data_IF_486125859128
#
_entry.id   IF_486125859128
#
_cell.length_a   1.000
_cell.length_b   1.000
_cell.length_c   1.000
_cell.angle_alpha   90.00
_cell.angle_beta   90.00
_cell.angle_gamma   90.00
#
_symmetry.space_group_name_H-M   'P 1'
#
loop_
_entity.id
_entity.type
_entity.pdbx_description
1 polymer ?
#
# COMPACT_ATOMS: atom_id res chain seq x y z
N UNK A 1 -10.65 -0.68 -39.74
CA UNK A 1 -11.89 0.02 -38.84
C UNK A 1 -13.03 0.01 -39.32
N UNK A 2 -13.87 -0.83 -38.66
CA UNK A 2 -15.52 -0.62 -38.74
C UNK A 2 -15.75 0.51 -37.64
N UNK A 3 -15.99 1.94 -38.21
CA UNK A 3 -16.95 3.22 -37.83
C UNK A 3 -18.34 2.53 -37.24
N UNK A 4 -18.17 1.60 -36.45
CA UNK A 4 -20.04 1.62 -35.85
C UNK A 4 -21.04 2.44 -35.41
N UNK A 5 -21.63 3.10 -35.89
CA UNK A 5 -22.28 4.65 -36.10
C UNK A 5 -22.78 4.96 -34.94
N UNK A 6 -23.48 6.20 -34.32
CA UNK A 6 -23.79 6.25 -32.88
C UNK A 6 -25.05 6.49 -32.80
N UNK A 7 -25.91 5.51 -33.53
CA UNK A 7 -27.44 5.75 -33.64
C UNK A 7 -27.77 3.91 -33.71
N UNK A 8 -27.21 3.23 -33.62
CA UNK A 8 -27.58 1.47 -33.85
C UNK A 8 -28.15 1.35 -32.08
N UNK A 9 -29.09 1.70 -31.87
CA UNK A 9 -30.06 1.16 -30.52
C UNK A 9 -30.11 -0.08 -30.46
N UNK A 10 -30.40 -0.74 -31.25
CA UNK A 10 -30.42 -2.35 -31.44
C UNK A 10 -29.47 -3.06 -32.30
N UNK A 11 -27.91 -3.56 -32.10
CA UNK A 11 -27.41 -4.61 -31.95
C UNK A 11 -27.82 -5.52 -31.15
N UNK A 12 -28.81 -6.60 -31.57
CA UNK A 12 -28.66 -7.78 -31.02
C UNK A 12 -27.67 -8.73 -30.50
N UNK A 13 -26.98 -8.61 -29.43
CA UNK A 13 -26.17 -9.63 -28.97
C UNK A 13 -26.16 -10.84 -29.95
N UNK A 14 -25.17 -11.28 -30.88
CA UNK A 14 -24.50 -13.00 -30.62
C UNK A 14 -23.29 -12.96 -31.54
N UNK A 15 -22.43 -11.85 -32.26
CA UNK A 15 -21.64 -11.96 -33.02
C UNK A 15 -20.51 -10.65 -33.05
N UNK A 16 -20.61 -10.17 -31.98
CA UNK A 16 -19.21 -9.78 -31.95
C UNK A 16 -18.30 -10.15 -31.50
N UNK A 17 -17.92 -11.60 -31.74
CA UNK A 17 -17.28 -12.59 -31.03
C UNK A 17 -15.50 -12.47 -32.26
N UNK A 18 -15.46 -11.43 -33.16
CA UNK A 18 -14.32 -11.70 -34.02
C UNK A 18 -13.25 -10.49 -33.86
N UNK A 19 -11.92 -11.02 -34.13
CA UNK A 19 -10.62 -10.22 -33.84
C UNK A 19 -10.23 -9.02 -34.19
N UNK A 20 -11.15 -7.71 -33.86
CA UNK A 20 -11.29 -6.40 -35.12
C UNK A 20 -10.58 -5.77 -34.01
N UNK A 21 -9.92 -4.37 -34.33
CA UNK A 21 -9.26 -3.08 -33.33
C UNK A 21 -11.10 -2.60 -33.44
N UNK A 22 -11.92 -2.68 -32.53
CA UNK A 22 -13.19 -2.02 -32.45
C UNK A 22 -12.86 -0.87 -31.19
N UNK A 23 -13.67 0.51 -31.87
CA UNK A 23 -13.61 1.79 -31.18
C UNK A 23 -15.09 1.77 -30.84
N UNK A 24 -15.79 2.32 -30.04
CA UNK A 24 -17.11 2.79 -29.35
C UNK A 24 -17.20 3.78 -28.90
N UNK A 25 -17.76 4.30 -29.32
CA UNK A 25 -18.54 5.73 -28.95
C UNK A 25 -19.81 5.54 -28.07
N UNK A 26 -20.06 5.64 -26.73
CA UNK A 26 -21.15 5.52 -25.72
C UNK A 26 -22.00 4.45 -25.80
N UNK A 27 -21.57 3.17 -24.71
CA UNK A 27 -22.58 2.04 -24.36
C UNK A 27 -23.46 2.48 -23.26
N UNK A 28 -24.24 1.82 -23.04
CA UNK A 28 -25.49 1.59 -22.32
C UNK A 28 -25.96 -0.12 -21.97
N UNK A 29 -25.07 -0.24 -20.70
CA UNK A 29 -25.89 -2.16 -20.12
C UNK A 29 -25.39 -2.99 -21.36
N UNK A 30 -24.10 -2.91 -21.35
CA UNK A 30 -23.63 -3.93 -22.37
C UNK A 30 -22.61 -5.32 -21.76
N UNK A 31 -22.37 -6.50 -22.36
CA UNK A 31 -21.77 -7.50 -22.20
C UNK A 31 -20.87 -7.99 -23.49
N UNK A 32 -19.53 -8.19 -23.40
CA UNK A 32 -18.57 -8.32 -24.41
C UNK A 32 -17.82 -9.48 -23.74
N UNK A 33 -18.18 -10.73 -24.40
CA UNK A 33 -18.05 -11.95 -24.27
C UNK A 33 -16.36 -11.99 -24.50
N UNK A 34 -15.93 -11.51 -25.68
CA UNK A 34 -14.41 -11.81 -25.97
C UNK A 34 -14.04 -10.80 -26.70
N UNK A 35 -12.38 -9.55 -26.32
CA UNK A 35 -11.98 -8.76 -27.26
C UNK A 35 -10.22 -9.12 -27.30
N UNK A 36 -9.84 -8.62 -29.02
CA UNK A 36 -8.64 -8.62 -29.01
C UNK A 36 -7.71 -7.40 -28.28
N UNK A 37 -8.80 -6.28 -28.91
CA UNK A 37 -8.37 -4.88 -29.47
C UNK A 37 -9.45 -3.96 -29.22
N UNK A 38 -9.88 -3.24 -27.68
CA UNK A 38 -11.02 -2.54 -27.55
C UNK A 38 -10.46 -1.13 -27.10
N UNK A 39 -11.45 -0.22 -27.69
CA UNK A 39 -11.47 1.05 -27.72
C UNK A 39 -12.76 1.44 -26.95
N UNK A 40 -12.85 2.10 -26.01
CA UNK A 40 -14.59 3.16 -25.72
C UNK A 40 -13.94 4.14 -25.01
N UNK A 41 -14.95 5.21 -25.42
CA UNK A 41 -15.06 6.30 -25.22
C UNK A 41 -15.83 6.34 -23.29
N UNK A 42 -17.35 6.27 -23.92
CA UNK A 42 -17.95 6.35 -22.40
C UNK A 42 -18.73 4.89 -22.50
N UNK A 43 -19.15 4.84 -20.80
CA UNK A 43 -19.78 3.36 -20.81
C UNK A 43 -20.73 3.61 -19.42
N UNK A 44 -21.66 3.20 -19.29
CA UNK A 44 -22.45 3.48 -18.04
C UNK A 44 -22.89 1.77 -17.43
N UNK A 45 -22.78 0.97 -17.78
CA UNK A 45 -22.90 -0.26 -17.59
C UNK A 45 -22.26 -1.44 -18.32
N UNK A 46 -21.09 -1.75 -17.80
CA UNK A 46 -20.01 -2.43 -19.25
C UNK A 46 -19.37 -3.73 -17.80
N UNK A 47 -19.86 -4.67 -18.98
CA UNK A 47 -19.31 -6.31 -18.40
C UNK A 47 -18.44 -6.93 -19.53
N UNK A 48 -16.76 -7.36 -19.56
CA UNK A 48 -15.38 -8.15 -20.48
C UNK A 48 -15.68 -8.70 -19.16
N UNK A 49 -15.96 -10.06 -20.92
CA UNK A 49 -15.45 -11.09 -19.81
C UNK A 49 -13.51 -11.02 -19.91
N UNK A 50 -13.31 -10.98 -21.12
CA UNK A 50 -12.12 -11.29 -21.91
C UNK A 50 -11.53 -9.95 -22.46
N UNK A 51 -10.18 -9.53 -22.60
CA UNK A 51 -9.83 -8.73 -23.47
C UNK A 51 -8.25 -8.68 -23.51
N UNK A 52 -7.56 -8.69 -24.52
CA UNK A 52 -5.82 -8.62 -24.48
C UNK A 52 -5.86 -6.99 -24.64
N UNK A 53 -6.23 -6.30 -25.05
CA UNK A 53 -5.97 -4.67 -24.81
C UNK A 53 -7.18 -4.07 -25.04
N UNK A 54 -7.26 -3.23 -23.90
CA UNK A 54 -8.46 -2.55 -23.37
C UNK A 54 -8.25 -1.02 -22.91
N UNK A 55 -8.78 0.13 -23.24
CA UNK A 55 -8.62 1.05 -23.56
C UNK A 55 -9.96 1.83 -22.92
N UNK A 56 -10.09 2.54 -21.99
CA UNK A 56 -11.73 3.22 -21.48
C UNK A 56 -11.57 4.47 -20.82
N UNK A 57 -11.93 5.18 -21.70
CA UNK A 57 -11.83 7.00 -21.32
C UNK A 57 -12.42 6.94 -19.81
N UNK A 58 -14.22 6.85 -19.96
CA UNK A 58 -14.97 7.08 -19.19
C UNK A 58 -15.81 6.11 -18.80
N UNK A 59 -16.06 5.37 -17.48
CA UNK A 59 -17.17 4.68 -17.03
C UNK A 59 -17.81 4.74 -15.88
N UNK A 60 -19.28 4.97 -15.38
CA UNK A 60 -19.55 4.42 -14.47
C UNK A 60 -19.79 3.39 -13.58
N UNK A 61 -19.79 2.27 -14.37
CA UNK A 61 -19.74 0.79 -13.51
C UNK A 61 -18.98 -0.07 -14.46
N UNK A 62 -17.91 -0.70 -14.06
CA UNK A 62 -16.98 -1.84 -15.14
C UNK A 62 -16.67 -3.21 -14.36
N UNK A 63 -17.18 -4.19 -15.01
CA UNK A 63 -17.24 -4.93 -14.72
C UNK A 63 -15.95 -5.82 -15.54
N UNK A 64 -14.43 -6.23 -15.29
CA UNK A 64 -13.70 -7.37 -16.10
C UNK A 64 -13.35 -8.21 -15.58
N UNK A 65 -13.70 -9.78 -16.08
CA UNK A 65 -13.04 -11.00 -15.66
C UNK A 65 -10.89 -10.96 -15.72
N UNK A 66 -11.08 -10.71 -17.35
CA UNK A 66 -9.59 -10.92 -17.45
C UNK A 66 -9.49 -9.91 -18.29
N UNK A 67 -7.99 -9.04 -18.10
CA UNK A 67 -7.70 -8.35 -19.07
C UNK A 67 -6.11 -8.13 -19.13
N UNK A 68 -5.02 -8.70 -20.25
CA UNK A 68 -3.93 -8.37 -20.11
C UNK A 68 -3.34 -7.09 -20.22
N UNK A 69 -3.69 -6.02 -20.80
CA UNK A 69 -3.57 -4.96 -20.50
C UNK A 69 -4.70 -3.90 -20.94
N UNK A 70 -4.84 -3.27 -19.38
CA UNK A 70 -5.94 -2.31 -19.51
C UNK A 70 -5.62 -1.38 -18.88
N UNK A 71 -6.23 -0.12 -19.57
CA UNK A 71 -5.78 1.34 -19.32
C UNK A 71 -7.22 2.32 -19.20
N UNK A 72 -7.63 2.64 -18.01
CA UNK A 72 -8.55 3.39 -17.73
C UNK A 72 -8.23 4.83 -17.39
N UNK A 73 -9.08 6.19 -17.89
CA UNK A 73 -8.79 7.11 -17.32
C UNK A 73 -9.63 7.41 -16.22
N UNK A 74 -11.04 7.25 -16.52
CA UNK A 74 -11.71 7.47 -15.09
C UNK A 74 -12.79 6.17 -15.01
N UNK A 75 -12.83 6.28 -13.99
CA UNK A 75 -14.20 5.03 -13.08
C UNK A 75 -14.62 5.00 -12.66
N UNK A 76 -16.32 5.54 -11.74
CA UNK A 76 -16.77 5.57 -10.72
C UNK A 76 -16.72 4.09 -9.98
N UNK A 77 -17.30 2.85 -10.10
CA UNK A 77 -17.27 1.74 -9.61
C UNK A 77 -16.48 1.11 -10.74
N UNK A 78 -14.87 0.51 -10.55
CA UNK A 78 -14.65 -0.86 -10.86
C UNK A 78 -14.34 -2.01 -10.50
N UNK A 79 -14.30 -2.95 -11.23
CA UNK A 79 -14.29 -4.44 -10.74
C UNK A 79 -13.36 -5.10 -11.77
N UNK A 80 -11.89 -5.54 -11.19
CA UNK A 80 -11.08 -6.59 -11.84
C UNK A 80 -10.81 -7.57 -11.51
N UNK A 81 -11.12 -8.93 -11.98
CA UNK A 81 -10.62 -10.49 -11.37
C UNK A 81 -9.23 -10.48 -11.18
N UNK A 82 -8.75 -10.10 -12.62
CA UNK A 82 -7.56 -10.33 -13.07
C UNK A 82 -7.19 -9.48 -14.45
N UNK A 83 -5.93 -9.29 -13.74
CA UNK A 83 -4.99 -8.56 -14.79
C UNK A 83 -3.28 -8.35 -15.13
N UNK A 84 -2.69 -8.39 -15.91
CA UNK A 84 -1.22 -8.13 -15.90
C UNK A 84 -0.90 -7.14 -16.22
N UNK A 85 -1.08 -6.30 -16.87
CA UNK A 85 -0.88 -4.52 -16.58
C UNK A 85 -1.96 -3.98 -16.74
N UNK A 86 -2.22 -3.12 -15.29
CA UNK A 86 -3.20 -2.65 -15.45
C UNK A 86 -2.54 -0.83 -15.15
N UNK A 87 -3.39 -0.42 -15.78
CA UNK A 87 -3.12 1.74 -15.32
C UNK A 87 -4.21 2.03 -15.46
N UNK A 88 -5.09 3.03 -14.07
CA UNK A 88 -5.83 3.76 -13.81
C UNK A 88 -5.64 4.97 -13.57
N UNK A 89 -6.23 5.93 -14.40
CA UNK A 89 -5.83 7.32 -13.81
C UNK A 89 -6.54 7.87 -12.50
N UNK A 90 -7.94 7.63 -12.65
CA UNK A 90 -8.82 8.15 -11.14
C UNK A 90 -9.92 6.55 -11.13
N UNK A 91 -9.93 6.39 -10.21
CA UNK A 91 -11.16 5.97 -9.68
C UNK A 91 -11.84 6.06 -8.44
N UNK A 92 -13.26 6.45 -8.27
CA UNK A 92 -13.78 6.45 -6.77
C UNK A 92 -13.40 5.03 -5.89
N UNK A 93 -14.14 4.16 -6.70
CA UNK A 93 -13.96 2.48 -6.03
C UNK A 93 -13.38 1.65 -6.58
N UNK A 94 -12.47 1.38 -6.42
CA UNK A 94 -11.48 0.11 -7.28
C UNK A 94 -11.79 -1.25 -6.37
N UNK A 95 -12.15 -2.83 -7.19
CA UNK A 95 -11.67 -3.13 -6.61
C UNK A 95 -11.15 -4.44 -7.25
N UNK A 96 -9.89 -5.03 -6.92
CA UNK A 96 -8.92 -5.90 -7.96
C UNK A 96 -8.70 -7.35 -7.52
N UNK A 97 -8.58 -8.04 -7.74
CA UNK A 97 -8.39 -9.47 -6.96
C UNK A 97 -7.07 -9.80 -7.34
N UNK A 98 -6.82 -9.93 -8.71
CA UNK A 98 -5.04 -9.98 -8.51
C UNK A 98 -4.54 -8.94 -9.85
N UNK A 99 -3.65 -8.85 -9.95
CA UNK A 99 -2.99 -8.22 -10.27
C UNK A 99 -1.20 -8.03 -10.81
N UNK A 100 -0.88 -8.78 -12.13
CA UNK A 100 0.72 -8.75 -11.89
C UNK A 100 1.08 -7.04 -11.67
N UNK A 101 1.44 -6.28 -12.78
CA UNK A 101 1.42 -4.69 -12.71
C UNK A 101 0.73 -3.88 -12.61
N UNK A 102 0.00 -3.11 -11.63
CA UNK A 102 -0.51 -2.07 -10.86
C UNK A 102 -0.17 -1.20 -10.93
N UNK A 103 -0.70 0.52 -11.58
CA UNK A 103 -0.42 1.59 -11.24
C UNK A 103 -1.79 2.28 -11.31
N UNK A 104 -1.84 2.65 -10.25
CA UNK A 104 -3.17 4.18 -9.84
C UNK A 104 -3.00 5.44 -9.92
N UNK A 105 -3.14 6.04 -10.16
CA UNK A 105 -2.69 7.74 -9.92
C UNK A 105 -3.23 8.41 -8.80
N UNK A 106 -4.63 8.18 -8.74
CA UNK A 106 -5.63 8.61 -7.73
C UNK A 106 -6.71 7.57 -7.30
N UNK A 107 -7.11 6.98 -6.21
CA UNK A 107 -8.76 6.76 -6.25
C UNK A 107 -9.35 6.89 -4.37
N UNK A 108 -10.16 7.11 -4.27
CA UNK A 108 -11.04 7.56 -2.98
C UNK A 108 -10.93 6.09 -2.50
N UNK A 109 -11.41 5.05 -2.81
CA UNK A 109 -11.30 3.68 -1.92
C UNK A 109 -10.70 2.57 -3.39
N UNK A 110 -9.50 1.98 -2.99
CA UNK A 110 -8.80 0.77 -3.50
C UNK A 110 -8.80 -0.35 -2.89
N UNK A 111 -9.65 -1.81 -2.96
CA UNK A 111 -9.01 -3.19 -2.19
C UNK A 111 -8.37 -4.02 -3.38
N UNK A 112 -7.16 -4.06 -3.06
CA UNK A 112 -6.46 -5.44 -3.68
C UNK A 112 -6.32 -6.38 -2.92
N UNK A 113 -6.41 -7.45 -3.42
CA UNK A 113 -6.50 -9.42 -2.73
C UNK A 113 -4.91 -9.50 -2.94
N UNK A 114 -4.30 -9.59 -4.07
CA UNK A 114 -3.04 -9.57 -4.49
C UNK A 114 -2.60 -8.72 -5.79
N UNK A 115 -1.00 -8.44 -5.29
CA UNK A 115 -0.31 -7.74 -6.79
C UNK A 115 1.26 -8.60 -6.53
N UNK A 116 1.57 -8.22 -7.49
CA UNK A 116 3.35 -8.72 -7.32
C UNK A 116 3.89 -7.20 -7.43
N UNK A 117 3.79 -6.30 -8.65
CA UNK A 117 4.18 -4.89 -8.04
C UNK A 117 2.88 -3.70 -8.38
N UNK A 118 2.70 -2.41 -7.49
CA UNK A 118 1.60 -1.94 -6.92
C UNK A 118 2.73 -0.74 -6.80
N UNK A 119 1.98 0.14 -7.56
CA UNK A 119 2.45 1.43 -7.35
C UNK A 119 1.23 2.82 -7.13
N UNK A 120 1.13 3.38 -6.44
CA UNK A 120 -0.07 4.18 -6.21
C UNK A 120 -0.07 5.49 -5.74
N UNK A 121 -0.43 6.83 -6.62
CA UNK A 121 0.36 8.19 -6.07
C UNK A 121 -0.60 8.52 -5.30
N UNK A 122 -1.73 8.49 -4.96
CA UNK A 122 -2.47 9.40 -4.41
C UNK A 122 -4.13 8.14 -3.43
N UNK A 123 -4.02 7.88 -2.11
CA UNK A 123 -5.36 7.32 -2.06
C UNK A 123 -6.10 7.74 -0.91
N UNK A 124 -7.39 7.92 -0.37
CA UNK A 124 -7.63 8.25 0.85
C UNK A 124 -7.90 6.83 1.51
N UNK A 125 -8.44 5.70 1.22
CA UNK A 125 -8.67 4.58 2.17
C UNK A 125 -8.16 2.77 0.91
N UNK A 126 -6.71 2.68 1.72
CA UNK A 126 -6.24 1.68 0.84
C UNK A 126 -6.69 0.25 1.69
N UNK A 127 -6.67 -0.84 1.23
CA UNK A 127 -6.52 -2.27 1.66
C UNK A 127 -5.88 -2.93 0.45
N UNK A 128 -4.76 -3.54 0.67
CA UNK A 128 -3.89 -4.82 -0.07
C UNK A 128 -3.78 -5.74 1.15
N UNK A 129 -4.07 -6.81 0.53
CA UNK A 129 -4.05 -7.91 1.67
C UNK A 129 -2.46 -8.45 1.41
N UNK A 130 -1.88 -9.09 0.05
CA UNK A 130 -0.81 -9.33 -0.08
C UNK A 130 -0.07 -8.29 -1.28
N UNK A 131 1.39 -8.25 -1.19
CA UNK A 131 2.18 -7.35 -2.06
C UNK A 131 3.52 -7.36 -1.99
N UNK A 132 3.99 -8.04 -3.55
CA UNK A 132 5.69 -7.93 -3.16
C UNK A 132 6.72 -6.79 -3.37
N UNK A 133 5.74 -6.08 -4.27
CA UNK A 133 6.47 -5.05 -3.94
C UNK A 133 5.73 -3.64 -4.04
N UNK A 134 5.52 -2.71 -3.21
CA UNK A 134 4.12 -1.49 -2.83
C UNK A 134 4.74 -0.48 -3.00
N UNK A 135 4.34 0.46 -3.48
CA UNK A 135 4.62 1.92 -3.40
C UNK A 135 3.91 2.56 -3.53
N UNK A 136 3.37 3.77 -2.05
CA UNK A 136 2.72 4.68 -2.02
C UNK A 136 3.60 6.03 -1.84
N UNK A 137 2.94 7.11 -2.62
CA UNK A 137 3.17 8.69 -2.77
C UNK A 137 2.68 8.92 -1.37
N UNK A 138 1.29 8.90 -1.39
CA UNK A 138 0.66 9.46 -0.58
C UNK A 138 -0.67 8.86 0.26
N UNK A 139 -1.46 8.79 1.39
CA UNK A 139 -2.84 7.74 1.47
C UNK A 139 -2.92 8.31 2.96
N UNK A 140 -4.17 8.38 2.73
CA UNK A 140 -4.94 8.61 4.19
C UNK A 140 -4.94 8.09 5.47
N UNK A 141 -5.72 6.37 4.91
CA UNK A 141 -5.83 5.31 5.57
C UNK A 141 -5.04 4.07 4.57
N UNK A 142 -3.94 3.36 5.53
CA UNK A 142 -3.47 1.88 4.77
C UNK A 142 -3.83 0.94 5.63
N UNK A 143 -4.23 -0.55 5.18
CA UNK A 143 -4.12 -1.42 5.89
C UNK A 143 -3.66 -2.04 4.63
N UNK A 144 -2.22 -3.08 5.41
CA UNK A 144 -1.84 -3.66 4.81
C UNK A 144 -1.03 -4.96 5.40
N UNK A 145 -1.27 -6.37 5.51
CA UNK A 145 -1.71 -7.55 6.06
C UNK A 145 0.25 -7.61 5.54
N UNK A 146 0.15 -8.17 4.52
CA UNK A 146 1.50 -8.48 4.29
C UNK A 146 2.09 -7.84 2.90
N UNK A 147 4.08 -7.71 3.23
CA UNK A 147 4.13 -7.08 2.03
C UNK A 147 5.67 -7.28 2.53
N UNK A 148 6.32 -8.31 1.12
CA UNK A 148 8.13 -7.71 1.26
C UNK A 148 8.90 -6.45 1.09
N UNK A 149 8.15 -6.09 0.40
CA UNK A 149 9.09 -4.58 -0.06
C UNK A 149 7.82 -3.57 0.49
N UNK A 150 7.99 -2.51 1.27
CA UNK A 150 6.56 -1.41 1.10
C UNK A 150 7.57 -0.27 1.46
N UNK A 151 7.37 0.86 0.37
CA UNK A 151 7.73 2.47 0.50
C UNK A 151 6.69 2.95 0.43
N UNK A 152 6.42 4.19 1.58
CA UNK A 152 5.29 5.31 1.62
C UNK A 152 6.53 6.23 1.99
N UNK A 153 6.02 7.58 1.21
CA UNK A 153 6.35 8.37 1.75
C UNK A 153 5.66 9.40 2.52
N UNK A 154 4.29 9.56 2.16
CA UNK A 154 3.34 9.98 3.68
C UNK A 154 2.12 9.25 3.64
N UNK A 155 1.92 9.44 5.26
CA UNK A 155 0.59 8.52 5.89
C UNK A 155 0.13 9.00 6.85
N UNK A 156 -1.27 9.19 6.86
CA UNK A 156 -1.77 9.70 8.44
C UNK A 156 -2.14 8.30 9.03
N UNK A 157 -2.74 7.40 8.39
CA UNK A 157 -2.84 6.18 9.23
C UNK A 157 -2.36 4.78 8.35
N UNK A 158 -1.66 4.21 9.13
CA UNK A 158 -0.65 2.99 8.62
C UNK A 158 -1.07 2.11 10.12
N UNK A 159 -1.82 1.01 9.06
CA UNK A 159 -1.86 -0.17 9.71
C UNK A 159 -0.66 -1.95 9.00
N UNK A 160 0.30 -2.51 9.34
CA UNK A 160 0.72 -3.25 8.77
C UNK A 160 1.00 -4.35 10.12
N UNK A 161 0.56 -5.67 9.34
CA UNK A 161 1.19 -6.53 10.17
C UNK A 161 2.14 -7.12 10.01
N UNK A 162 2.57 -7.72 9.13
CA UNK A 162 3.73 -8.46 8.00
C UNK A 162 4.30 -7.42 7.17
N UNK A 163 5.94 -7.10 7.27
CA UNK A 163 6.75 -6.81 6.34
C UNK A 163 8.03 -7.35 6.48
N UNK A 164 9.07 -7.28 5.10
CA UNK A 164 10.30 -8.01 5.54
C UNK A 164 11.02 -6.52 5.30
N UNK A 165 11.09 -5.38 4.05
CA UNK A 165 11.66 -4.39 4.37
C UNK A 165 10.56 -3.28 3.89
N UNK A 166 10.70 -2.69 4.75
CA UNK A 166 9.61 -1.76 5.32
C UNK A 166 10.40 0.00 5.19
N UNK A 167 9.80 0.78 4.77
CA UNK A 167 10.50 2.24 4.24
C UNK A 167 9.43 3.01 4.17
N UNK A 168 9.20 4.20 5.29
CA UNK A 168 8.26 5.08 5.56
C UNK A 168 9.08 6.58 6.02
N UNK A 169 8.38 7.28 5.17
CA UNK A 169 9.19 8.82 5.13
C UNK A 169 8.35 9.73 6.38
N UNK A 170 7.19 9.66 6.27
CA UNK A 170 6.54 10.54 7.18
C UNK A 170 4.99 9.96 7.41
N UNK A 171 4.64 9.55 8.86
CA UNK A 171 3.68 9.32 9.02
C UNK A 171 3.18 9.87 10.92
N UNK A 172 1.63 10.16 10.44
CA UNK A 172 1.01 10.40 12.07
C UNK A 172 1.26 9.43 12.86
N UNK A 173 0.60 8.68 12.55
CA UNK A 173 0.04 7.18 13.56
C UNK A 173 0.59 5.69 12.79
N UNK A 174 1.62 5.19 13.09
CA UNK A 174 1.95 3.91 12.44
C UNK A 174 1.85 3.00 13.44
N UNK A 175 1.24 1.75 13.06
CA UNK A 175 1.19 0.40 13.57
C UNK A 175 2.00 -0.67 13.11
N UNK A 176 2.71 -1.36 13.57
CA UNK A 176 3.25 -2.34 12.79
C UNK A 176 3.47 -3.54 13.81
N UNK A 177 2.81 -4.86 13.49
CA UNK A 177 2.58 -5.84 14.46
C UNK A 177 4.47 -6.94 14.14
N UNK A 178 4.68 -6.98 13.02
CA UNK A 178 6.12 -7.33 12.90
C UNK A 178 6.76 -7.09 11.56
N UNK A 179 8.20 -6.61 11.69
CA UNK A 179 9.15 -6.28 10.42
C UNK A 179 10.23 -6.79 10.98
N UNK A 180 10.95 -7.34 9.62
CA UNK A 180 12.92 -7.64 9.84
C UNK A 180 13.75 -6.43 9.63
N UNK A 181 13.28 -5.92 8.49
CA UNK A 181 14.25 -4.53 8.64
C UNK A 181 13.06 -3.26 8.29
N UNK A 182 13.03 -2.36 9.00
CA UNK A 182 12.01 -1.04 9.01
C UNK A 182 13.22 0.28 9.19
N UNK A 183 12.92 1.01 8.29
CA UNK A 183 14.00 2.37 8.22
C UNK A 183 12.25 3.46 8.45
N UNK A 184 12.33 4.27 9.45
CA UNK A 184 11.26 5.66 9.56
C UNK A 184 11.46 6.97 9.38
N UNK A 185 11.87 7.65 8.80
CA UNK A 185 11.60 9.22 8.98
C UNK A 185 11.31 10.00 9.70
N UNK A 186 10.38 9.64 10.16
CA UNK A 186 9.57 10.53 10.93
C UNK A 186 8.12 9.88 11.60
N UNK A 187 7.69 10.04 12.45
CA UNK A 187 6.56 9.55 12.73
C UNK A 187 5.80 10.37 14.49
N UNK A 188 4.61 10.74 14.43
CA UNK A 188 4.41 11.58 15.57
C UNK A 188 3.56 10.28 16.51
N UNK A 189 3.39 9.05 15.99
CA UNK A 189 2.59 8.17 17.12
C UNK A 189 3.10 6.36 16.52
N UNK A 190 4.38 5.81 17.28
CA UNK A 190 4.71 4.41 16.71
C UNK A 190 4.44 3.89 17.48
N UNK A 191 3.98 2.83 16.70
CA UNK A 191 3.54 1.19 18.27
C UNK A 191 4.09 0.17 16.62
N UNK A 192 5.04 -0.19 17.31
CA UNK A 192 5.87 -1.87 16.80
C UNK A 192 5.84 -3.02 17.72
N UNK A 193 5.18 -4.21 17.56
CA UNK A 193 5.23 -5.34 18.85
C UNK A 193 6.46 -5.81 18.15
N UNK A 194 6.68 -6.34 17.01
CA UNK A 194 8.25 -7.07 16.89
C UNK A 194 9.26 -6.47 16.01
N UNK A 195 10.88 -5.90 15.84
CA UNK A 195 11.65 -5.88 15.21
C UNK A 195 12.79 -6.50 15.13
N UNK A 196 13.28 -7.09 13.65
CA UNK A 196 14.67 -7.34 14.23
C UNK A 196 15.47 -6.27 14.41
N UNK A 197 15.28 -5.23 12.78
CA UNK A 197 16.18 -3.67 12.45
C UNK A 197 15.44 -2.72 12.41
N UNK A 198 15.57 -1.97 13.37
CA UNK A 198 14.71 -0.92 13.51
C UNK A 198 15.41 0.36 13.38
N UNK A 199 15.33 1.24 12.28
CA UNK A 199 16.29 2.71 12.57
C UNK A 199 14.84 3.41 12.52
N UNK A 200 14.92 4.77 13.22
CA UNK A 200 13.97 5.74 13.39
C UNK A 200 15.01 7.10 13.54
N UNK A 201 14.43 8.24 12.43
CA UNK A 201 15.41 8.89 12.65
C UNK A 201 14.42 9.99 13.59
N UNK A 202 13.50 10.07 13.69
CA UNK A 202 12.52 11.16 14.80
C UNK A 202 11.34 10.43 15.12
N UNK A 203 10.77 10.64 16.29
CA UNK A 203 9.10 9.93 16.41
C UNK A 203 9.00 10.83 17.81
N UNK A 204 7.87 11.63 18.26
CA UNK A 204 7.12 11.96 19.35
C UNK A 204 6.98 10.87 20.37
N UNK A 205 6.46 9.91 19.97
CA UNK A 205 5.59 9.18 20.89
C UNK A 205 5.99 7.25 20.27
N UNK A 206 7.30 6.85 21.04
CA UNK A 206 7.73 5.57 20.51
C UNK A 206 6.86 4.21 21.65
N UNK A 207 6.18 3.33 21.49
CA UNK A 207 5.97 2.54 21.39
C UNK A 207 6.59 0.98 20.67
N UNK A 208 7.97 0.28 21.27
CA UNK A 208 8.16 -1.03 21.23
C UNK A 208 8.30 -2.05 21.86
N UNK A 209 7.92 -3.18 21.56
CA UNK A 209 7.76 -4.20 22.24
C UNK A 209 8.67 -4.87 22.45
N UNK A 210 9.26 -5.23 21.23
CA UNK A 210 10.81 -6.20 21.32
C UNK A 210 11.24 -5.84 19.70
N UNK A 211 12.37 -5.70 20.21
CA UNK A 211 14.02 -5.27 19.05
C UNK A 211 14.97 -6.17 19.06
N UNK A 212 15.19 -6.62 17.99
CA UNK A 212 16.79 -6.94 18.10
C UNK A 212 18.04 -5.69 17.77
N UNK A 213 17.91 -5.36 16.95
CA UNK A 213 18.49 -3.95 16.65
C UNK A 213 17.71 -2.87 16.33
N UNK A 214 18.11 -1.70 17.82
CA UNK A 214 17.38 -0.53 17.77
C UNK A 214 17.87 0.27 17.39
N UNK A 215 18.06 1.34 16.55
CA UNK A 215 18.46 2.86 16.23
C UNK A 215 17.62 3.73 16.22
N UNK A 216 17.94 5.04 17.04
CA UNK A 216 16.40 6.15 16.96
C UNK A 216 17.32 7.02 17.33
N UNK A 217 17.24 8.19 16.39
CA UNK A 217 17.81 9.41 16.70
C UNK A 217 17.49 10.51 17.74
N UNK A 218 16.59 10.76 17.48
CA UNK A 218 15.52 11.80 18.56
C UNK A 218 14.27 11.16 18.63
N UNK A 219 13.53 11.22 20.17
CA UNK A 219 12.32 11.10 20.37
C UNK A 219 11.87 11.73 21.76
N UNK A 220 10.82 11.82 21.83
CA UNK A 220 9.95 12.35 23.05
C UNK A 220 9.75 11.49 24.43
N UNK A 221 9.05 10.79 23.94
CA UNK A 221 8.68 9.79 24.79
C UNK A 221 9.33 8.21 23.90
N UNK A 222 9.64 7.48 24.36
CA UNK A 222 10.39 6.04 24.25
C UNK A 222 9.56 4.92 25.60
N UNK A 223 8.68 3.74 25.42
CA UNK A 223 8.25 2.89 26.46
C UNK A 223 9.06 1.91 24.75
N UNK A 224 10.33 0.97 25.33
CA UNK A 224 10.57 -0.45 25.02
C UNK A 224 11.13 -1.14 26.11
N UNK A 225 10.08 -2.19 26.86
CA UNK A 225 10.84 -3.17 27.89
C UNK A 225 11.71 -4.09 27.08
N UNK A 226 12.07 -4.42 25.94
CA UNK A 226 13.01 -5.75 25.57
C UNK A 226 13.57 -4.94 24.51
N UNK A 227 15.47 -4.90 24.21
CA UNK A 227 15.75 -4.86 23.28
C UNK A 227 17.34 -5.60 23.02
N UNK A 228 17.41 -6.26 21.95
CA UNK A 228 18.99 -6.70 22.39
C UNK A 228 20.26 -5.17 22.40
N UNK A 229 19.86 -5.00 21.25
CA UNK A 229 21.22 -3.47 21.27
C UNK A 229 20.17 -2.22 20.62
N UNK A 230 20.40 -1.58 21.97
CA UNK A 230 19.41 -0.38 21.95
C UNK A 230 20.48 1.25 21.39
N UNK A 231 20.73 1.67 20.66
CA UNK A 231 21.60 2.94 20.64
C UNK A 231 20.78 4.02 20.18
N UNK A 232 20.88 5.28 21.40
CA UNK A 232 20.05 6.76 21.52
C UNK A 232 20.61 7.62 20.77
N UNK A 233 20.51 8.44 20.12
CA UNK A 233 21.10 9.69 20.49
C UNK A 233 20.98 10.56 20.75
N UNK A 234 19.78 11.00 20.97
CA UNK A 234 18.62 11.98 22.15
C UNK A 234 17.27 11.65 22.32
N UNK A 235 17.18 12.33 23.33
CA UNK A 235 16.05 11.55 24.48
C UNK A 235 15.42 12.54 25.23
N UNK A 236 13.82 12.70 25.67
CA UNK A 236 13.56 13.71 26.99
C UNK A 236 13.21 12.71 27.26
N UNK A 237 12.34 11.57 27.38
CA UNK A 237 11.67 10.55 28.52
C UNK A 237 11.62 9.37 27.84
N UNK A 238 12.56 8.38 28.85
CA UNK A 238 13.16 6.70 28.43
C UNK A 238 12.70 6.12 29.51
N UNK A 239 11.82 4.91 28.81
CA UNK A 239 11.41 3.72 29.81
C UNK A 239 12.07 2.40 29.46
N UNK A 240 12.84 1.75 29.87
CA UNK A 240 13.52 0.30 29.21
C UNK A 240 13.55 -0.75 30.64
N UNK A 241 13.47 -1.90 30.41
CA UNK A 241 13.29 -3.01 31.15
C UNK A 241 14.85 -3.73 30.88
N UNK A 242 14.81 -4.41 29.60
CA UNK A 242 15.70 -5.79 29.35
C UNK A 242 16.37 -4.86 28.38
N UNK A 243 17.68 -5.07 28.54
CA UNK A 243 18.91 -5.10 27.33
C UNK A 243 19.88 -5.88 27.53
N UNK A 244 21.22 -6.03 26.19
CA UNK A 244 22.50 -6.36 26.32
C UNK A 244 23.22 -5.52 26.09
N UNK A 245 23.06 -4.46 24.72
CA UNK A 245 24.11 -3.81 24.93
C UNK A 245 23.25 -1.86 24.50
N UNK A 246 23.64 -1.35 25.27
CA UNK A 246 22.53 -0.15 25.27
C UNK A 246 23.32 1.22 25.30
N UNK A 247 23.49 2.03 24.46
CA UNK A 247 24.52 3.17 24.05
C UNK A 247 23.11 4.49 24.34
N UNK A 248 23.74 5.45 24.86
CA UNK A 248 22.81 6.60 25.03
C UNK A 248 23.46 7.94 25.19
N UNK A 249 23.44 8.48 24.22
CA UNK A 249 24.28 9.90 23.93
C UNK A 249 23.92 11.41 25.00
N UNK A 250 22.76 11.63 24.47
CA UNK A 250 21.97 12.64 25.83
C UNK A 250 19.89 12.46 25.73
N UNK A 251 20.61 12.60 27.15
CA UNK A 251 18.93 12.18 28.13
C UNK A 251 18.39 13.11 28.68
N UNK A 252 17.53 13.59 29.17
CA UNK A 252 16.71 14.53 30.15
C UNK A 252 15.52 13.90 31.29
N UNK A 253 15.26 13.19 31.05
CA UNK A 253 14.35 11.62 32.42
C UNK A 253 14.79 10.58 31.33
N UNK A 254 15.59 9.83 32.22
CA UNK A 254 15.68 8.22 31.49
C UNK A 254 15.52 7.70 33.48
N UNK A 255 14.53 6.59 32.94
CA UNK A 255 13.91 5.78 33.99
C UNK A 255 14.06 4.11 33.94
N UNK A 256 15.13 3.56 34.58
CA UNK A 256 15.21 2.62 34.20
C UNK A 256 14.38 1.66 35.21
N UNK A 257 13.75 0.30 34.88
CA UNK A 257 13.01 -0.58 35.37
C UNK A 257 13.75 -1.86 35.70
N UNK A 258 14.79 -2.06 37.03
CA UNK A 258 15.24 -2.20 37.35
C UNK A 258 14.48 -3.98 37.89
N UNK A 259 14.72 -5.55 37.50
CA UNK A 259 14.18 -6.69 37.98
C UNK A 259 15.59 -7.32 38.04
N UNK A 260 16.08 -7.68 39.17
CA UNK A 260 17.51 -7.87 40.00
C UNK A 260 18.06 -8.67 38.93
N UNK A 261 19.50 -8.97 39.09
CA UNK A 261 20.72 -10.02 38.83
C UNK A 261 20.98 -11.13 37.12
N UNK A 262 22.37 -10.43 37.43
CA UNK A 262 23.36 -10.98 36.58
C UNK A 262 23.57 -10.27 34.94
N UNK A 263 25.46 -9.58 35.27
CA UNK A 263 26.16 -9.81 33.99
C UNK A 263 26.38 -8.31 33.51
N UNK A 264 27.41 -7.23 33.85
CA UNK A 264 28.19 -6.84 32.87
C UNK A 264 28.15 -6.54 31.94
N UNK A 265 28.34 -4.90 31.38
CA UNK A 265 29.12 -4.38 30.40
C UNK A 265 29.14 -2.79 30.43
N UNK A 266 30.32 -2.00 30.66
CA UNK A 266 29.89 -0.57 30.60
C UNK A 266 29.42 -0.08 30.23
N UNK A 267 28.99 1.30 31.24
CA UNK A 267 28.51 2.54 30.96
C UNK A 267 29.62 3.67 30.42
N UNK A 268 29.67 4.04 29.30
CA UNK A 268 30.77 4.90 28.44
C UNK A 268 29.58 6.16 28.13
N UNK A 269 29.93 7.05 29.48
CA UNK A 269 29.21 8.23 29.47
C UNK A 269 29.69 9.31 28.35
#
# INVERSE_FOLDING_TARGET
MELVDPKVEKLRCDQLSYGFNISIYNLKNWGIPESQNLRISESQNLRISESQNLRISESQNLRISESQNLRISESQNLRISESQNLRISESQNLRISESQNLRISESQNLRISESQNLRISESQNLRISESQNLRISESQNLRNPESQNLRISESQNLRISESQNLRISESQNLRISESQKSRISESQNLRISESQNLRISESQNLRISESQNLRISEFQNLRNPESQNLRISESQNLSISKFQNLGISESQNFRKIRKPKNNSRRLTV
#
